data_IF_896038184556
#
_entry.id   IF_896038184556
#
_cell.length_a   1.000
_cell.length_b   1.000
_cell.length_c   1.000
_cell.angle_alpha   90.00
_cell.angle_beta   90.00
_cell.angle_gamma   90.00
#
_symmetry.space_group_name_H-M   'P 1'
#
loop_
_entity.id
_entity.type
_entity.pdbx_description
1 polymer ?
#
# COMPACT_ATOMS: atom_id res chain seq x y z
N UNK A 1 30.92 1.23 9.80
CA UNK A 1 30.22 2.90 9.99
C UNK A 1 28.74 2.03 10.50
N UNK A 2 27.88 1.98 11.64
CA UNK A 2 27.03 1.90 11.27
C UNK A 2 25.48 2.87 10.94
N UNK A 3 25.24 2.91 9.69
CA UNK A 3 24.48 3.15 8.66
C UNK A 3 23.20 2.27 8.85
N UNK A 4 22.34 2.56 9.76
CA UNK A 4 20.92 2.79 9.68
C UNK A 4 20.54 4.10 10.61
N UNK A 5 19.56 4.74 9.76
CA UNK A 5 18.53 5.62 10.07
C UNK A 5 17.65 5.48 11.02
N UNK A 6 17.73 5.45 11.73
CA UNK A 6 16.75 5.02 13.67
C UNK A 6 15.60 6.03 13.32
N UNK A 7 14.76 5.77 12.31
CA UNK A 7 13.20 5.91 12.23
C UNK A 7 12.33 5.78 13.53
N UNK A 8 11.75 6.65 14.05
CA UNK A 8 11.08 6.31 15.57
C UNK A 8 10.19 4.94 15.17
N UNK A 9 9.56 4.45 14.11
CA UNK A 9 8.55 3.13 14.28
C UNK A 9 9.56 2.10 14.16
N UNK A 10 11.15 2.08 13.84
CA UNK A 10 11.90 0.81 13.53
C UNK A 10 11.88 -0.29 14.71
N UNK A 11 12.18 0.82 16.16
CA UNK A 11 11.71 0.25 17.37
C UNK A 11 10.66 -0.65 17.31
N UNK A 12 9.40 -0.32 16.63
CA UNK A 12 8.33 -0.90 16.91
C UNK A 12 7.90 -2.27 15.82
N UNK A 13 8.81 -1.57 14.66
CA UNK A 13 8.87 -3.12 13.40
C UNK A 13 9.64 -4.08 14.18
N UNK A 14 10.80 -4.09 14.75
CA UNK A 14 11.57 -5.18 15.20
C UNK A 14 10.56 -5.37 16.35
N UNK A 15 10.42 -4.77 17.10
CA UNK A 15 9.35 -5.66 18.31
C UNK A 15 8.17 -6.63 18.16
N UNK A 16 7.39 -5.98 16.49
CA UNK A 16 6.39 -7.02 16.51
C UNK A 16 7.17 -8.16 15.54
N UNK A 17 8.39 -7.96 14.93
CA UNK A 17 9.28 -9.39 13.50
C UNK A 17 9.55 -9.84 15.57
N UNK A 18 9.71 -9.57 16.34
CA UNK A 18 10.60 -10.25 17.29
C UNK A 18 9.78 -11.33 17.67
N UNK A 19 8.19 -10.49 18.03
CA UNK A 19 7.52 -11.24 18.60
C UNK A 19 6.95 -12.15 17.84
N UNK A 20 6.41 -12.25 16.35
CA UNK A 20 6.09 -12.90 15.10
C UNK A 20 7.07 -14.33 15.25
N UNK A 21 8.43 -13.98 15.36
CA UNK A 21 9.42 -14.87 15.61
C UNK A 21 9.27 -16.41 16.55
N UNK A 22 8.61 -15.00 17.51
CA UNK A 22 8.66 -16.87 18.91
C UNK A 22 7.15 -17.01 18.94
N UNK A 23 5.93 -16.44 18.03
CA UNK A 23 4.90 -17.30 17.59
C UNK A 23 5.08 -18.00 16.89
N UNK A 24 5.20 -19.40 16.98
CA UNK A 24 5.52 -20.47 16.04
C UNK A 24 3.90 -20.99 15.61
N UNK A 25 2.67 -20.39 15.63
CA UNK A 25 1.44 -20.68 15.05
C UNK A 25 0.82 -19.72 14.91
N UNK A 26 0.54 -18.58 13.94
CA UNK A 26 0.08 -17.48 13.74
C UNK A 26 -0.92 -18.18 12.18
N UNK A 27 -2.37 -18.26 12.29
CA UNK A 27 -2.78 -19.04 11.21
C UNK A 27 -3.59 -18.26 10.77
N UNK A 28 -4.37 -17.25 11.73
CA UNK A 28 -5.70 -16.55 10.61
C UNK A 28 -5.35 -15.24 11.28
N UNK A 29 -5.96 -14.28 10.35
CA UNK A 29 -5.60 -12.73 10.21
C UNK A 29 -6.29 -12.54 11.86
N UNK A 30 -6.87 -13.09 12.73
CA UNK A 30 -7.13 -12.60 13.97
C UNK A 30 -5.87 -12.97 14.83
N UNK A 31 -5.08 -13.84 14.60
CA UNK A 31 -3.77 -14.22 15.00
C UNK A 31 -2.94 -13.06 15.28
N UNK A 32 -2.71 -12.60 13.54
CA UNK A 32 -1.59 -11.75 13.58
C UNK A 32 -2.34 -10.25 14.16
N UNK A 33 -3.39 -9.96 13.94
CA UNK A 33 -3.97 -8.77 14.45
C UNK A 33 -3.61 -8.64 15.97
N UNK A 34 -4.08 -9.92 16.96
CA UNK A 34 -3.48 -9.61 17.94
C UNK A 34 -2.68 -9.61 18.29
N UNK A 35 -1.36 -10.27 18.07
CA UNK A 35 0.27 -10.43 18.49
C UNK A 35 0.52 -8.93 17.74
N UNK A 36 0.05 -8.04 16.47
CA UNK A 36 0.55 -6.78 16.43
C UNK A 36 0.44 -6.00 17.90
N UNK A 37 -1.17 -6.05 18.21
CA UNK A 37 -1.79 -4.90 19.07
C UNK A 37 -0.70 -5.47 20.67
N UNK A 38 -0.60 -6.54 21.13
CA UNK A 38 0.12 -7.21 21.94
C UNK A 38 1.81 -6.67 21.72
N UNK A 39 2.43 -6.48 20.46
CA UNK A 39 3.84 -6.23 20.03
C UNK A 39 3.91 -4.31 20.56
N UNK A 40 2.93 -3.71 20.46
CA UNK A 40 3.00 -2.52 20.45
C UNK A 40 2.67 -2.00 21.61
N UNK A 41 1.97 -2.44 22.65
CA UNK A 41 1.67 -1.81 23.65
C UNK A 41 1.96 -0.20 24.22
N UNK A 42 0.84 0.06 24.14
CA UNK A 42 0.91 1.82 24.39
C UNK A 42 1.37 2.92 23.13
N UNK A 43 1.67 2.17 22.48
CA UNK A 43 2.39 2.77 21.03
C UNK A 43 1.64 3.40 20.35
N UNK A 44 1.06 2.65 19.17
CA UNK A 44 0.29 3.59 18.17
C UNK A 44 -1.59 2.83 18.14
N UNK A 45 -2.35 3.31 17.41
CA UNK A 45 -3.53 2.16 17.13
C UNK A 45 -3.15 1.21 16.21
N UNK A 46 -3.58 -0.21 16.18
CA UNK A 46 -3.63 -1.13 15.69
C UNK A 46 -5.32 -1.07 14.86
N UNK A 47 -5.35 -0.62 13.18
CA UNK A 47 -6.39 -0.93 12.70
C UNK A 47 -6.26 -2.02 11.73
N UNK A 48 -7.71 -2.94 11.91
CA UNK A 48 -7.73 -3.94 11.08
C UNK A 48 -8.54 -3.53 10.07
N UNK A 49 -7.76 -3.42 8.68
CA UNK A 49 -8.46 -3.03 7.82
C UNK A 49 -9.38 -4.04 7.01
N UNK A 50 -10.20 -3.25 6.16
CA UNK A 50 -11.91 -4.25 5.63
C UNK A 50 -11.52 -3.51 4.24
N UNK A 51 -11.95 -4.44 3.76
CA UNK A 51 -12.19 -4.43 2.03
C UNK A 51 -12.19 -2.66 1.55
N UNK A 52 -13.59 -2.62 2.24
CA UNK A 52 -13.81 -0.80 2.12
C UNK A 52 -12.76 0.32 2.00
N UNK A 53 -12.20 -0.01 3.46
CA UNK A 53 -10.72 0.83 3.01
C UNK A 53 -9.65 0.68 2.47
N UNK A 54 -9.62 0.12 1.58
CA UNK A 54 -9.03 -0.12 0.09
C UNK A 54 -9.28 0.81 -0.75
N UNK A 55 -8.97 1.78 -1.37
CA UNK A 55 -9.38 2.66 -2.35
C UNK A 55 -8.19 2.50 -3.76
N UNK A 56 -9.30 3.00 -4.87
CA UNK A 56 -9.15 2.63 -6.23
C UNK A 56 -7.42 4.19 -6.17
N UNK A 57 -6.83 4.23 -6.11
CA UNK A 57 -6.05 5.48 -6.06
C UNK A 57 -5.94 6.06 -8.13
N UNK A 58 -6.21 4.90 -8.51
CA UNK A 58 -6.07 5.45 -10.18
C UNK A 58 -6.66 6.16 -10.76
N UNK A 59 -8.18 6.41 -9.90
CA UNK A 59 -8.59 7.51 -10.43
C UNK A 59 -8.68 9.39 -10.15
N UNK A 60 -7.34 8.95 -8.95
CA UNK A 60 -6.64 10.68 -8.83
C UNK A 60 -5.82 10.83 -9.86
N UNK A 61 -5.23 9.65 -10.88
CA UNK A 61 -4.35 9.64 -11.83
C UNK A 61 -4.90 10.64 -13.21
N UNK A 62 -6.19 10.44 -13.26
CA UNK A 62 -6.78 11.11 -14.08
C UNK A 62 -6.77 12.54 -13.84
N UNK A 63 -6.81 12.84 -12.89
CA UNK A 63 -6.88 14.46 -11.97
C UNK A 63 -5.18 15.07 -12.31
N UNK A 64 -4.61 13.96 -12.25
CA UNK A 64 -3.27 15.12 -12.46
C UNK A 64 -2.21 14.89 -13.90
N UNK A 65 -1.34 16.05 -14.36
CA UNK A 65 -0.51 15.87 -15.67
C UNK A 65 0.94 15.71 -14.70
N UNK A 66 1.90 15.07 -15.35
CA UNK A 66 3.17 14.42 -15.08
C UNK A 66 3.63 15.90 -15.70
N UNK A 67 3.99 17.11 -15.09
CA UNK A 67 4.36 17.98 -15.75
C UNK A 67 5.81 18.49 -14.55
N UNK A 68 6.77 17.59 -15.38
CA UNK A 68 7.86 17.68 -15.00
C UNK A 68 8.94 18.90 -15.54
N UNK A 69 8.88 19.70 -14.44
CA UNK A 69 10.04 20.88 -14.83
C UNK A 69 11.15 20.55 -15.63
N UNK A 70 12.45 21.20 -16.48
CA UNK A 70 13.09 20.37 -17.26
C UNK A 70 14.20 20.51 -16.00
N UNK A 71 15.26 20.01 -15.93
CA UNK A 71 16.37 19.66 -14.69
C UNK A 71 16.06 19.26 -13.40
N UNK A 72 14.34 18.96 -13.11
CA UNK A 72 13.74 18.48 -11.79
C UNK A 72 13.12 17.03 -12.00
N UNK A 73 13.72 15.69 -12.18
CA UNK A 73 13.00 14.55 -12.06
C UNK A 73 12.36 13.93 -10.56
N UNK A 74 11.16 13.43 -10.70
CA UNK A 74 10.76 13.04 -8.90
C UNK A 74 11.48 11.98 -8.61
N UNK A 75 12.01 10.86 -9.47
CA UNK A 75 13.16 10.51 -8.77
C UNK A 75 14.64 10.68 -8.30
N UNK A 76 14.63 11.78 -9.16
CA UNK A 76 16.09 12.60 -8.42
C UNK A 76 15.80 13.60 -7.19
N UNK A 77 14.27 13.51 -6.57
CA UNK A 77 13.98 14.56 -5.50
C UNK A 77 14.67 13.86 -4.17
N UNK A 78 14.91 14.55 -3.04
CA UNK A 78 15.68 14.41 -2.16
C UNK A 78 14.45 14.94 -0.79
N UNK A 79 13.78 16.94 -1.13
CA UNK A 79 12.63 16.78 -0.55
C UNK A 79 11.77 17.55 -1.18
N UNK A 80 10.66 16.79 -1.00
CA UNK A 80 9.14 17.51 -0.82
C UNK A 80 8.54 18.09 -0.50
N UNK A 81 8.33 19.39 -0.57
CA UNK A 81 8.18 20.66 0.25
C UNK A 81 6.35 20.34 -0.26
N UNK A 82 4.94 20.83 0.43
CA UNK A 82 3.94 21.06 -0.03
C UNK A 82 3.36 22.36 0.82
N UNK A 83 3.28 23.30 0.14
CA UNK A 83 2.79 24.71 0.69
C UNK A 83 1.44 24.79 0.57
N UNK A 84 0.53 25.51 1.38
CA UNK A 84 -0.73 25.65 1.66
C UNK A 84 -1.08 26.31 0.64
N UNK A 85 -0.17 27.74 -0.10
CA UNK A 85 -0.08 28.45 -0.86
C UNK A 85 -0.16 27.63 -2.34
N UNK A 86 0.35 26.67 -3.10
CA UNK A 86 0.60 26.22 -3.79
C UNK A 86 -0.16 24.72 -4.21
N UNK A 87 -1.54 25.36 -4.23
CA UNK A 87 -2.23 24.37 -4.48
C UNK A 87 -2.52 23.37 -5.90
N UNK A 88 -1.13 23.84 -6.80
CA UNK A 88 -1.47 23.37 -8.07
C UNK A 88 -0.30 22.01 -7.76
N UNK A 89 0.20 21.72 -6.84
CA UNK A 89 1.33 20.71 -7.23
C UNK A 89 2.05 21.00 -5.72
N UNK A 90 3.59 20.42 -5.95
CA UNK A 90 4.30 20.22 -5.41
C UNK A 90 5.52 20.85 -5.64
N UNK A 91 6.79 21.34 -4.36
CA UNK A 91 8.32 21.86 -4.90
C UNK A 91 9.06 20.93 -4.96
N UNK A 92 10.10 20.61 -5.67
CA UNK A 92 11.42 19.67 -5.26
C UNK A 92 12.87 20.46 -5.05
N UNK A 93 13.48 19.80 -4.28
CA UNK A 93 15.02 19.95 -3.73
C UNK A 93 15.55 18.65 -4.49
N UNK A 94 16.67 18.69 -5.47
CA UNK A 94 17.58 17.64 -5.42
C UNK A 94 18.67 17.75 -4.93
N UNK A 95 18.64 18.72 -3.46
CA UNK A 95 19.78 18.35 -2.69
C UNK A 95 19.03 18.41 -0.91
N UNK A 96 19.74 18.37 0.15
CA UNK A 96 19.59 18.44 1.46
C UNK A 96 19.91 20.07 1.94
N UNK A 97 20.30 20.45 1.23
CA UNK A 97 20.86 21.77 1.79
C UNK A 97 20.23 23.01 1.78
N UNK A 98 20.07 23.70 2.51
CA UNK A 98 18.84 24.70 2.53
C UNK A 98 18.39 25.95 1.39
N UNK A 99 19.54 26.11 1.10
CA UNK A 99 20.15 27.10 0.09
C UNK A 99 19.55 26.73 -1.19
N UNK A 100 19.81 25.56 -1.26
CA UNK A 100 19.35 24.48 -2.91
C UNK A 100 18.64 25.42 -3.48
N UNK A 101 18.41 25.18 -4.77
CA UNK A 101 17.17 26.00 -6.07
C UNK A 101 15.72 24.79 -5.67
N UNK A 102 14.79 25.26 -5.59
CA UNK A 102 13.64 24.81 -5.37
C UNK A 102 12.87 24.63 -6.60
N UNK A 103 12.65 23.64 -7.56
CA UNK A 103 11.58 23.22 -8.34
C UNK A 103 10.63 23.08 -8.44
N UNK A 104 9.76 23.73 -9.25
CA UNK A 104 8.14 23.50 -8.87
C UNK A 104 7.31 22.86 -9.93
N UNK A 105 6.88 21.57 -9.13
CA UNK A 105 6.00 20.46 -10.37
C UNK A 105 4.60 20.65 -10.09
N UNK A 106 3.97 20.66 -11.18
CA UNK A 106 2.69 20.76 -11.37
C UNK A 106 2.12 19.95 -11.96
N UNK A 107 0.65 19.87 -10.92
CA UNK A 107 -0.01 18.41 -11.42
C UNK A 107 -1.51 19.01 -12.09
N UNK A 108 -1.79 20.76 -11.73
CA UNK A 108 -3.10 20.48 -12.56
C UNK A 108 -3.02 20.58 -14.46
N UNK A 109 -4.03 19.88 -14.32
CA UNK A 109 -4.29 19.59 -16.09
C UNK A 109 -4.53 20.73 -17.04
N UNK A 110 -3.81 21.89 -16.84
CA UNK A 110 -4.07 23.29 -17.47
C UNK A 110 -3.11 23.85 -17.81
N UNK A 111 -2.76 24.45 -19.32
CA UNK A 111 -1.82 25.16 -19.24
C UNK A 111 -1.77 27.10 -18.39
N UNK A 112 -3.00 26.68 -17.75
CA UNK A 112 -3.62 28.02 -16.52
C UNK A 112 -2.17 28.10 -15.62
N UNK A 113 -1.35 29.56 -15.44
CA UNK A 113 -0.56 29.72 -14.34
C UNK A 113 -1.00 29.98 -13.01
N UNK A 114 -2.49 29.83 -12.91
CA UNK A 114 -3.27 30.13 -12.08
C UNK A 114 -4.01 28.76 -11.58
N UNK A 115 -4.10 28.78 -10.16
CA UNK A 115 -4.91 27.18 -9.66
C UNK A 115 -6.22 27.71 -9.90
N UNK A 116 -7.21 26.73 -10.40
CA UNK A 116 -8.38 26.39 -10.99
C UNK A 116 -8.76 25.39 -10.15
N UNK A 117 -9.98 25.62 -9.18
CA UNK A 117 -10.68 24.49 -7.94
C UNK A 117 -11.68 23.76 -8.91
N UNK A 118 -12.18 24.25 -9.97
CA UNK A 118 -12.77 23.74 -10.95
C UNK A 118 -12.23 22.47 -11.50
N UNK A 119 -11.35 22.60 -11.94
CA UNK A 119 -10.43 21.93 -12.72
C UNK A 119 -9.20 20.69 -11.70
N UNK A 120 -8.85 21.15 -10.82
CA UNK A 120 -7.81 20.27 -10.07
C UNK A 120 -8.54 20.60 -8.27
N UNK A 121 -9.35 20.00 -8.31
CA UNK A 121 -10.11 19.77 -6.48
C UNK A 121 -9.82 18.14 -6.38
N UNK A 122 -8.86 17.47 -5.84
CA UNK A 122 -8.60 16.23 -5.52
C UNK A 122 -9.69 15.82 -3.66
N UNK A 123 -10.13 17.05 -3.32
CA UNK A 123 -11.13 17.02 -2.35
C UNK A 123 -12.73 16.42 -2.55
N UNK A 124 -12.75 16.93 -3.83
CA UNK A 124 -14.10 16.27 -4.47
C UNK A 124 -14.54 14.87 -5.37
N UNK A 125 -12.77 14.13 -5.19
CA UNK A 125 -12.93 13.31 -5.96
C UNK A 125 -13.28 11.99 -5.26
N UNK A 126 -14.40 11.17 -5.36
CA UNK A 126 -15.07 10.10 -4.48
C UNK A 126 -14.07 8.85 -5.17
N UNK A 127 -13.61 8.75 -4.14
CA UNK A 127 -12.78 7.32 -4.40
C UNK A 127 -13.26 5.86 -4.05
N UNK A 128 -13.17 5.02 -4.84
CA UNK A 128 -14.39 4.15 -5.37
C UNK A 128 -13.72 2.47 -4.42
N UNK A 129 -13.78 1.88 -3.65
CA UNK A 129 -13.51 0.65 -3.13
C UNK A 129 -12.47 0.09 -4.23
N UNK A 130 -11.08 -0.24 -4.19
CA UNK A 130 -10.95 -1.07 -5.27
C UNK A 130 -11.09 -2.50 -5.61
N UNK A 131 -11.50 -3.30 -4.68
CA UNK A 131 -11.89 -4.92 -4.71
C UNK A 131 -13.70 -4.48 -4.11
N UNK A 132 -14.35 -4.67 -5.19
CA UNK A 132 -16.01 -4.90 -5.08
C UNK A 132 -16.06 -6.29 -4.87
N UNK A 133 -15.58 -7.65 -4.66
CA UNK A 133 -15.67 -8.51 -4.84
C UNK A 133 -14.28 -9.01 -3.88
N UNK A 134 -14.31 -10.24 -3.33
CA UNK A 134 -13.16 -11.19 -3.16
C UNK A 134 -12.15 -11.61 -3.95
N UNK A 135 -10.90 -11.14 -3.77
CA UNK A 135 -9.86 -11.61 -5.02
C UNK A 135 -9.79 -13.27 -5.04
N UNK A 136 -10.31 -13.77 -6.58
CA UNK A 136 -10.09 -14.73 -6.34
C UNK A 136 -8.90 -15.52 -6.55
N UNK A 137 -8.61 -16.47 -5.85
CA UNK A 137 -7.01 -17.43 -5.37
C UNK A 137 -7.12 -18.17 -6.88
N UNK A 138 -5.91 -18.31 -7.42
CA UNK A 138 -5.10 -18.86 -8.30
C UNK A 138 -5.22 -20.49 -8.20
N UNK A 139 -5.62 -21.35 -8.90
CA UNK A 139 -5.82 -22.76 -9.05
C UNK A 139 -4.61 -23.47 -7.86
N UNK A 140 -3.62 -23.32 -8.08
CA UNK A 140 -2.61 -23.34 -7.70
C UNK A 140 -2.11 -23.14 -6.15
N UNK A 141 -2.69 -21.74 -6.05
CA UNK A 141 -2.73 -20.99 -4.19
C UNK A 141 -4.14 -22.25 -3.68
N UNK A 142 -5.29 -22.31 -4.66
CA UNK A 142 -6.21 -23.44 -3.82
C UNK A 142 -5.36 -24.91 -3.91
N UNK A 143 -4.99 -25.09 -4.72
CA UNK A 143 -4.20 -26.78 -4.42
C UNK A 143 -2.91 -26.74 -3.43
N UNK A 144 -2.52 -26.05 -3.48
CA UNK A 144 -1.15 -25.59 -2.01
C UNK A 144 -2.73 -25.44 -0.83
N UNK A 145 -3.41 -24.26 -0.55
CA UNK A 145 -4.22 -24.48 1.05
C UNK A 145 -4.47 -25.80 1.39
N UNK A 146 -5.17 -26.40 -0.15
CA UNK A 146 -5.68 -27.65 0.49
C UNK A 146 -5.03 -28.90 1.12
N UNK A 147 -3.90 -29.07 0.85
CA UNK A 147 -2.69 -29.63 1.19
C UNK A 147 -1.76 -28.79 2.22
N UNK A 148 -2.30 -27.73 2.34
CA UNK A 148 -1.15 -27.45 3.70
C UNK A 148 -2.28 -27.50 5.09
N UNK A 149 -4.12 -27.07 4.43
CA UNK A 149 -4.87 -27.95 5.52
C UNK A 149 -5.02 -29.25 6.34
N UNK A 150 -4.12 -30.20 5.85
CA UNK A 150 -4.15 -31.37 6.90
C UNK A 150 -3.36 -31.50 7.64
N UNK A 151 -2.33 -30.20 7.60
CA UNK A 151 -1.57 -30.20 8.17
C UNK A 151 -1.65 -28.91 9.44
N UNK A 152 -2.82 -28.41 9.35
CA UNK A 152 -3.18 -27.55 10.70
C UNK A 152 -3.55 -28.02 11.28
N UNK A 153 -2.95 -27.68 12.92
CA UNK A 153 -3.68 -28.04 14.16
C UNK A 153 -3.64 -27.21 14.74
N UNK A 154 -4.65 -26.24 15.50
CA UNK A 154 -6.23 -27.26 15.93
C UNK A 154 -6.92 -27.06 14.44
N UNK A 155 -7.91 -28.41 14.48
CA UNK A 155 -8.78 -27.70 13.57
C UNK A 155 -9.56 -26.91 13.10
N UNK A 156 -9.94 -25.78 14.79
CA UNK A 156 -10.54 -24.50 14.89
C UNK A 156 -9.62 -23.52 13.72
N UNK A 157 -8.38 -23.77 13.72
CA UNK A 157 -7.87 -22.82 12.79
C UNK A 157 -8.04 -23.50 11.07
N UNK A 158 -7.98 -24.64 10.83
CA UNK A 158 -8.45 -25.02 9.67
C UNK A 158 -9.62 -24.51 9.01
N UNK A 159 -10.91 -24.51 9.68
CA UNK A 159 -12.16 -23.93 9.59
C UNK A 159 -12.41 -22.62 8.91
N UNK A 160 -10.98 -21.69 9.41
CA UNK A 160 -11.00 -20.61 8.73
C UNK A 160 -10.44 -20.59 7.28
N UNK A 161 -9.63 -21.35 6.85
CA UNK A 161 -9.49 -21.80 5.51
C UNK A 161 -10.20 -22.37 4.66
N UNK A 162 -10.69 -23.50 5.26
CA UNK A 162 -12.41 -24.10 4.96
C UNK A 162 -13.38 -22.97 4.56
N UNK A 163 -13.80 -21.95 4.92
CA UNK A 163 -14.25 -20.93 4.76
C UNK A 163 -14.05 -20.14 3.63
N UNK A 164 -12.77 -19.78 3.47
CA UNK A 164 -11.88 -19.37 2.46
C UNK A 164 -12.18 -20.02 1.07
N UNK A 165 -12.17 -21.42 0.83
CA UNK A 165 -12.37 -22.62 0.15
C UNK A 165 -13.44 -22.23 -0.78
N UNK A 166 -14.61 -22.78 0.59
CA UNK A 166 -15.93 -22.45 -0.12
C UNK A 166 -16.64 -21.34 -0.41
N UNK A 167 -15.72 -20.17 -0.37
CA UNK A 167 -15.92 -18.47 -0.74
C UNK A 167 -15.65 -18.83 -1.95
N UNK A 168 -14.50 -19.36 -2.39
CA UNK A 168 -13.82 -19.32 -3.92
C UNK A 168 -14.93 -20.08 -4.34
N UNK A 169 -14.80 -21.04 -4.29
CA UNK A 169 -15.73 -22.20 -5.21
C UNK A 169 -17.39 -21.77 -5.69
N UNK A 170 -17.59 -20.74 -4.73
CA UNK A 170 -19.26 -20.21 -4.81
C UNK A 170 -18.72 -18.93 -6.11
N UNK A 171 -17.64 -18.36 -5.81
CA UNK A 171 -17.60 -17.02 -6.49
C UNK A 171 -16.81 -17.46 -7.81
N UNK A 172 -16.04 -18.82 -8.47
CA UNK A 172 -15.71 -19.33 -9.25
C UNK A 172 -16.91 -19.87 -10.56
N UNK A 173 -17.93 -19.72 -10.15
CA UNK A 173 -19.21 -19.80 -11.68
C UNK A 173 -19.70 -18.77 -11.90
N UNK A 174 -18.94 -17.72 -12.19
CA UNK A 174 -18.92 -16.74 -12.96
C UNK A 174 -17.72 -15.68 -12.61
N UNK A 175 -17.33 -15.39 -14.06
CA UNK A 175 -16.16 -15.37 -14.20
C UNK A 175 -14.69 -15.82 -13.90
N UNK A 176 -14.53 -16.39 -14.98
CA UNK A 176 -13.22 -17.11 -15.33
C UNK A 176 -12.73 -16.12 -16.43
N UNK A 177 -12.09 -14.13 -16.08
CA UNK A 177 -11.01 -13.90 -16.96
C UNK A 177 -10.67 -12.38 -16.68
N UNK A 178 -9.66 -12.12 -16.63
CA UNK A 178 -8.80 -10.48 -15.91
C UNK A 178 -8.67 -10.31 -15.10
N UNK A 179 -8.35 -10.91 -14.07
CA UNK A 179 -7.27 -10.44 -12.55
C UNK A 179 -6.42 -11.18 -12.56
N UNK A 180 -5.51 -11.69 -13.62
CA UNK A 180 -4.52 -12.01 -13.07
C UNK A 180 -3.12 -10.66 -13.18
N UNK A 181 -3.01 -10.36 -11.52
CA UNK A 181 -2.18 -9.67 -11.41
C UNK A 181 -0.76 -9.58 -12.27
N UNK A 182 -0.94 -8.84 -13.81
CA UNK A 182 0.55 -8.47 -14.42
C UNK A 182 1.19 -8.25 -13.44
N UNK A 183 2.35 -8.82 -12.84
CA UNK A 183 3.29 -8.74 -12.60
C UNK A 183 3.78 -7.45 -11.97
N UNK A 184 3.26 -7.13 -10.65
CA UNK A 184 3.57 -5.91 -9.74
C UNK A 184 5.29 -5.32 -10.33
N UNK A 185 5.17 -4.29 -11.47
CA UNK A 185 6.83 -3.83 -11.95
C UNK A 185 7.58 -3.32 -10.73
N UNK A 186 7.26 -3.23 -9.72
CA UNK A 186 7.86 -2.87 -8.27
C UNK A 186 8.71 -3.82 -7.43
N UNK A 187 8.55 -5.09 -8.20
CA UNK A 187 9.65 -6.49 -7.04
C UNK A 187 10.67 -5.76 -7.91
N UNK A 188 11.13 -4.92 -8.48
CA UNK A 188 12.91 -4.85 -9.57
C UNK A 188 13.18 -3.35 -8.65
N UNK A 189 12.68 -2.99 -7.65
CA UNK A 189 13.22 -1.78 -6.69
C UNK A 189 14.56 -1.67 -5.99
N UNK A 190 14.55 -2.73 -5.56
CA UNK A 190 15.68 -3.33 -4.31
C UNK A 190 16.76 -4.05 -5.03
N UNK A 191 17.55 -3.69 -6.36
CA UNK A 191 19.06 -4.42 -6.56
C UNK A 191 20.01 -2.90 -6.69
N UNK A 192 20.40 -2.83 -5.26
CA UNK A 192 21.55 -1.58 -4.72
C UNK A 192 22.87 -2.68 -5.36
N UNK A 193 23.31 -2.22 -6.61
CA UNK A 193 24.83 -2.23 -6.94
C UNK A 193 25.62 -1.67 -6.55
#
# INVERSE_FOLDING_TARGET
MPGHSFMPCDRHFGNIEQKLRKHATIITKHDYVHLIKYAIHGGFPVVEMKREDFLDVWVLQNYITKCEEPGAVFSQGRVFQFDAAYKMGYKIRLTYAEDAPTHTCKLQKSKARIYKEDIFSLHTVDLVPKYTAPIPLTAEKIKDLRSLLEHIAPRSKGKYFEDILCQQESASSGLHDQLLDEDDPEDHLLEFD
#
